data_IF_514044278302
#
_entry.id   IF_514044278302
#
_cell.length_a   1.000
_cell.length_b   1.000
_cell.length_c   1.000
_cell.angle_alpha   90.00
_cell.angle_beta   90.00
_cell.angle_gamma   90.00
#
_symmetry.space_group_name_H-M   'P 1'
#
loop_
_entity.id
_entity.type
_entity.pdbx_description
1 polymer ?
#
# COMPACT_ATOMS: atom_id res chain seq x y z
N UNK A 1 3.76 19.49 -6.22
CA UNK A 1 5.07 19.02 -6.63
C UNK A 1 5.36 17.63 -6.21
N UNK A 2 5.80 16.69 -6.98
CA UNK A 2 6.12 15.30 -6.89
C UNK A 2 7.19 15.26 -5.80
N UNK A 3 7.01 13.81 -5.56
CA UNK A 3 8.36 13.70 -4.69
C UNK A 3 8.28 11.75 -5.23
N UNK A 4 9.40 11.40 -5.23
CA UNK A 4 9.57 9.86 -5.55
C UNK A 4 10.84 9.69 -4.61
N UNK A 5 10.32 8.41 -4.01
CA UNK A 5 11.00 7.37 -2.85
C UNK A 5 11.14 5.84 -3.49
N UNK A 6 12.04 5.53 -3.78
CA UNK A 6 12.52 4.00 -4.41
C UNK A 6 12.94 3.18 -3.16
N UNK A 7 13.16 2.17 -3.06
CA UNK A 7 13.95 0.98 -2.37
C UNK A 7 13.66 -0.55 -3.11
N UNK A 8 15.24 -0.81 -2.95
CA UNK A 8 15.33 -1.96 -3.49
C UNK A 8 14.38 -3.10 -2.81
N UNK A 9 14.43 -4.23 -3.77
CA UNK A 9 13.72 -5.54 -3.15
C UNK A 9 14.60 -6.66 -1.73
N UNK A 10 13.98 -6.30 -0.70
CA UNK A 10 13.95 -7.31 0.62
C UNK A 10 14.80 -6.14 1.47
N UNK A 11 14.68 -4.28 0.82
CA UNK A 11 15.04 -3.30 1.82
C UNK A 11 13.73 -2.93 2.56
N UNK A 12 13.27 -2.34 3.81
CA UNK A 12 12.26 -2.20 4.39
C UNK A 12 12.40 -0.32 4.09
N UNK A 13 13.60 0.25 4.46
CA UNK A 13 13.48 1.95 4.15
C UNK A 13 13.30 2.17 2.61
N UNK A 14 12.46 3.32 2.63
CA UNK A 14 12.39 4.13 1.54
C UNK A 14 13.48 5.15 1.23
N UNK A 15 14.17 5.30 0.53
CA UNK A 15 15.03 6.45 -0.25
C UNK A 15 14.36 7.28 -0.89
N UNK A 16 14.25 8.97 -0.48
CA UNK A 16 14.36 9.95 -1.18
C UNK A 16 15.33 9.67 -2.79
N UNK A 17 14.71 9.38 -3.47
CA UNK A 17 15.51 9.59 -5.17
C UNK A 17 15.77 11.33 -5.63
N UNK A 18 14.22 11.86 -5.94
CA UNK A 18 14.46 12.68 -6.30
C UNK A 18 12.93 14.27 -5.93
N UNK A 19 12.93 15.17 -6.32
CA UNK A 19 12.02 16.05 -5.73
C UNK A 19 11.64 16.90 -6.79
N UNK A 20 9.52 17.29 -7.57
CA UNK A 20 10.09 18.03 -8.46
C UNK A 20 10.07 18.15 -9.57
N UNK A 21 10.58 17.00 -10.60
CA UNK A 21 11.00 16.41 -12.10
C UNK A 21 10.01 15.69 -12.45
N UNK A 22 10.35 16.05 -13.47
CA UNK A 22 8.85 14.99 -14.39
C UNK A 22 9.41 13.90 -15.03
N UNK A 23 10.40 13.67 -14.62
CA UNK A 23 11.66 12.49 -14.81
C UNK A 23 12.68 12.21 -14.46
N UNK A 24 13.54 10.88 -13.37
CA UNK A 24 14.38 10.44 -12.91
C UNK A 24 15.03 9.12 -13.17
N UNK A 25 16.28 8.97 -13.06
CA UNK A 25 16.71 7.70 -13.40
C UNK A 25 17.18 6.74 -12.19
N UNK A 26 16.62 5.61 -12.70
CA UNK A 26 16.78 4.20 -11.24
C UNK A 26 17.68 3.39 -11.40
N UNK A 27 18.17 3.73 -10.38
CA UNK A 27 19.30 2.52 -10.11
C UNK A 27 18.89 0.83 -9.87
N UNK A 28 18.58 0.60 -11.41
CA UNK A 28 18.37 -0.76 -11.38
C UNK A 28 19.22 -1.79 -10.87
N UNK A 29 18.73 -3.00 -10.07
CA UNK A 29 19.69 -3.90 -9.86
C UNK A 29 20.55 -4.58 -11.01
N UNK A 30 21.53 -5.62 -10.67
CA UNK A 30 22.06 -6.04 -11.66
C UNK A 30 21.70 -7.59 -12.51
N UNK A 31 21.45 -8.02 -10.97
CA UNK A 31 20.30 -9.39 -11.36
C UNK A 31 19.15 -9.32 -10.99
N UNK A 32 18.11 -10.02 -11.85
CA UNK A 32 16.82 -9.83 -12.38
C UNK A 32 15.82 -9.48 -10.94
N UNK A 33 16.60 -8.55 -9.83
CA UNK A 33 16.09 -7.94 -9.03
C UNK A 33 15.50 -6.67 -9.03
N UNK A 34 14.25 -6.48 -8.71
CA UNK A 34 13.70 -4.68 -8.90
C UNK A 34 13.70 -4.06 -8.04
N UNK A 35 12.87 -2.85 -8.04
CA UNK A 35 12.78 -1.19 -7.18
C UNK A 35 11.31 -0.95 -7.33
N UNK A 36 10.72 -1.37 -5.89
CA UNK A 36 9.52 -0.54 -5.50
C UNK A 36 9.82 1.23 -5.11
N UNK A 37 9.16 1.80 -6.30
CA UNK A 37 9.00 2.83 -6.72
C UNK A 37 7.36 3.46 -5.65
N UNK A 38 7.68 4.55 -4.87
CA UNK A 38 6.76 5.37 -4.39
C UNK A 38 6.75 6.60 -5.03
N UNK A 39 5.51 6.82 -5.44
CA UNK A 39 4.93 8.46 -6.09
C UNK A 39 4.27 9.37 -5.08
N UNK A 40 4.73 10.18 -4.55
CA UNK A 40 3.67 11.17 -4.10
C UNK A 40 3.42 12.32 -4.55
N UNK A 41 2.02 13.25 -4.51
CA UNK A 41 2.03 14.33 -4.63
C UNK A 41 2.83 15.23 -3.69
N UNK A 42 3.28 16.13 -3.27
CA UNK A 42 4.40 17.10 -2.60
C UNK A 42 3.58 18.52 -2.39
N UNK A 43 3.24 18.95 -1.03
CA UNK A 43 3.20 20.17 -0.80
C UNK A 43 3.45 21.18 0.89
N UNK A 44 2.73 22.30 1.10
CA UNK A 44 3.17 22.94 2.37
C UNK A 44 2.18 22.21 3.45
N UNK A 45 0.54 21.35 2.80
CA UNK A 45 0.10 20.52 3.54
C UNK A 45 0.62 18.87 3.60
N UNK A 46 1.70 18.99 3.22
CA UNK A 46 2.39 17.27 3.59
C UNK A 46 2.36 16.42 2.40
N UNK A 47 1.91 15.39 2.31
CA UNK A 47 2.59 14.23 1.20
C UNK A 47 1.35 14.10 1.18
N UNK A 48 0.81 13.93 0.03
CA UNK A 48 -0.56 13.15 -1.05
C UNK A 48 -0.43 11.56 -0.55
N UNK A 49 -1.64 11.44 -1.27
CA UNK A 49 -1.48 9.94 -1.03
C UNK A 49 -0.65 9.32 -1.97
N UNK A 50 0.23 7.82 -1.95
CA UNK A 50 1.26 7.23 -2.25
C UNK A 50 0.63 6.51 -3.58
N UNK A 51 1.23 6.50 -4.32
CA UNK A 51 1.05 5.40 -5.82
C UNK A 51 2.58 4.29 -5.73
N UNK A 52 2.21 3.11 -5.57
CA UNK A 52 3.26 1.98 -5.42
C UNK A 52 3.12 1.36 -6.58
N UNK A 53 4.30 1.58 -7.13
CA UNK A 53 5.07 0.56 -8.42
C UNK A 53 6.37 0.36 -8.77
N UNK A 54 6.44 -1.61 -9.44
CA UNK A 54 7.18 -2.21 -9.61
C UNK A 54 8.01 -1.64 -10.82
N UNK A 55 10.03 -1.82 -11.08
CA UNK A 55 10.33 -1.33 -12.07
C UNK A 55 10.73 -2.35 -11.90
N UNK A 56 11.46 -3.14 -12.95
CA UNK A 56 12.84 -4.48 -13.39
C UNK A 56 13.23 -4.60 -14.46
N UNK A 57 14.28 -4.39 -14.59
CA UNK A 57 15.16 -4.49 -15.83
C UNK A 57 15.05 -4.94 -16.62
N UNK A 58 14.85 -6.58 -16.76
CA UNK A 58 14.41 -7.37 -17.43
C UNK A 58 12.63 -7.64 -17.11
N UNK A 59 12.12 -6.87 -17.87
CA UNK A 59 10.24 -7.34 -17.75
C UNK A 59 9.62 -8.13 -18.53
N UNK A 60 10.40 -9.36 -18.59
CA UNK A 60 10.18 -10.67 -18.80
C UNK A 60 8.77 -10.92 -18.60
N UNK A 61 7.73 -11.14 -19.30
CA UNK A 61 6.00 -10.77 -19.79
C UNK A 61 5.57 -11.88 -18.56
N UNK A 62 5.67 -11.39 -17.12
CA UNK A 62 4.89 -12.29 -16.42
C UNK A 62 3.53 -11.38 -16.23
N UNK A 63 2.96 -12.58 -16.31
CA UNK A 63 1.13 -12.30 -16.12
C UNK A 63 0.96 -12.01 -14.58
N UNK A 64 0.40 -10.67 -14.70
CA UNK A 64 0.35 -10.36 -13.04
C UNK A 64 -1.30 -10.93 -12.61
N UNK A 65 -1.52 -11.74 -11.89
CA UNK A 65 -2.66 -12.50 -11.25
C UNK A 65 -3.29 -11.11 -9.95
N UNK A 66 -3.90 -10.76 -10.52
CA UNK A 66 -4.12 -9.87 -9.45
C UNK A 66 -5.67 -11.13 -8.32
N UNK A 67 -4.58 -11.32 -7.13
CA UNK A 67 -5.13 -11.48 -5.92
C UNK A 67 -5.70 -10.49 -5.00
N UNK A 68 -7.07 -10.25 -5.72
CA UNK A 68 -8.45 -9.56 -4.24
C UNK A 68 -8.89 -10.67 -3.52
N UNK A 69 -7.85 -10.56 -2.04
CA UNK A 69 -7.95 -11.69 -1.32
C UNK A 69 -8.95 -10.41 -0.20
N UNK A 70 -10.18 -9.88 -0.36
CA UNK A 70 -11.23 -9.55 -0.05
C UNK A 70 -11.42 -9.81 1.15
N UNK A 71 -10.71 -9.10 2.25
CA UNK A 71 -10.79 -9.89 3.56
C UNK A 71 -12.60 -8.85 3.93
N UNK A 72 -13.21 -9.77 3.38
CA UNK A 72 -14.56 -9.78 4.14
C UNK A 72 -14.72 -10.02 5.67
N UNK A 73 -14.40 -8.61 5.74
CA UNK A 73 -14.71 -8.98 7.63
C UNK A 73 -16.45 -9.03 7.37
N UNK A 74 -16.95 -9.80 7.93
CA UNK A 74 -18.33 -10.43 8.10
C UNK A 74 -19.20 -9.54 8.44
N UNK A 75 -19.86 -8.74 8.05
CA UNK A 75 -20.48 -7.76 8.94
C UNK A 75 -21.72 -8.67 9.90
N UNK A 76 -21.82 -9.60 9.49
CA UNK A 76 -22.62 -10.91 10.56
C UNK A 76 -22.34 -10.97 11.78
N UNK A 77 -21.03 -10.67 12.12
CA UNK A 77 -20.54 -10.98 13.44
C UNK A 77 -20.21 -9.85 13.62
N UNK A 78 -20.04 -8.83 13.42
CA UNK A 78 -20.31 -7.31 14.06
C UNK A 78 -21.78 -7.24 14.62
N UNK A 79 -23.40 -7.74 13.81
CA UNK A 79 -24.26 -7.18 14.21
C UNK A 79 -25.09 -8.23 14.99
N UNK A 80 -24.31 -9.95 14.76
CA UNK A 80 -24.66 -10.98 16.22
C UNK A 80 -24.23 -10.15 17.04
N UNK A 81 -22.90 -9.78 17.51
CA UNK A 81 -22.26 -9.69 19.17
C UNK A 81 -22.88 -8.75 19.51
N UNK A 82 -23.41 -7.56 18.82
CA UNK A 82 -24.09 -6.13 19.00
C UNK A 82 -25.61 -6.81 19.73
N UNK A 83 -26.18 -7.66 19.39
CA UNK A 83 -27.30 -8.41 19.42
C UNK A 83 -27.37 -9.01 20.85
N UNK A 84 -26.78 -9.96 20.57
CA UNK A 84 -26.58 -10.39 21.80
C UNK A 84 -26.40 -9.63 23.47
N UNK A 85 -25.21 -8.53 23.16
CA UNK A 85 -24.92 -7.90 23.84
C UNK A 85 -26.17 -7.21 24.58
N UNK A 86 -27.32 -6.25 23.61
CA UNK A 86 -28.27 -5.68 23.99
C UNK A 86 -29.98 -6.83 24.73
N UNK A 87 -29.45 -8.03 24.24
CA UNK A 87 -30.33 -8.96 24.79
C UNK A 87 -29.89 -9.27 26.41
N UNK A 88 -28.86 -9.04 26.42
CA UNK A 88 -28.03 -9.59 27.92
C UNK A 88 -28.30 -7.96 29.27
N UNK A 89 -28.25 -6.87 28.43
CA UNK A 89 -28.50 -5.93 29.33
C UNK A 89 -29.98 -5.77 29.72
N UNK A 90 -30.81 -5.86 28.87
CA UNK A 90 -32.14 -6.58 29.14
C UNK A 90 -32.75 -7.62 29.99
N UNK A 91 -32.01 -8.23 30.34
CA UNK A 91 -32.09 -9.13 31.03
C UNK A 91 -31.76 -9.18 32.04
N UNK A 92 -30.59 -8.09 32.62
CA UNK A 92 -30.27 -7.96 33.83
C UNK A 92 -30.77 -6.72 34.28
N UNK A 93 -31.63 -6.03 33.70
CA UNK A 93 -32.56 -4.90 34.16
C UNK A 93 -33.70 -5.27 34.51
N UNK A 94 -34.16 -6.17 34.58
CA UNK A 94 -35.67 -7.39 34.65
C UNK A 94 -35.81 -8.14 36.73
#
# INVERSE_FOLDING_TARGET
MTKVLYKHEGQSALKVLEKGKTSISLPLPKDNGYVVLEIRAWGEGGDGVAHETIVSRDSGTGMMVQNEAKILYSHHSVFFTAAVLFSLIGLLEL
#
